data_IF_285190052650
#
_entry.id   IF_285190052650
#
_cell.length_a   1.000
_cell.length_b   1.000
_cell.length_c   1.000
_cell.angle_alpha   90.00
_cell.angle_beta   90.00
_cell.angle_gamma   90.00
#
_symmetry.space_group_name_H-M   'P 1'
#
loop_
_entity.id
_entity.type
_entity.pdbx_description
1 polymer ?
#
# COMPACT_ATOMS: atom_id res chain seq x y z
N UNK A 1 -17.91 -63.23 -64.44
CA UNK A 1 -18.13 -65.49 -63.24
C UNK A 1 -16.59 -64.83 -62.39
N UNK A 2 -17.38 -65.23 -61.29
CA UNK A 2 -16.58 -66.26 -60.25
C UNK A 2 -15.36 -64.93 -59.91
N UNK A 3 -14.84 -64.80 -58.52
CA UNK A 3 -14.74 -65.51 -56.76
C UNK A 3 -14.32 -64.40 -56.06
N UNK A 4 -14.43 -63.87 -54.57
CA UNK A 4 -15.03 -64.71 -53.70
C UNK A 4 -13.86 -64.68 -52.49
N UNK A 5 -13.69 -63.89 -51.41
CA UNK A 5 -13.43 -64.20 -50.36
C UNK A 5 -13.55 -62.94 -49.63
N UNK A 6 -13.09 -62.62 -48.15
CA UNK A 6 -13.69 -63.28 -47.08
C UNK A 6 -13.76 -62.10 -45.70
N UNK A 7 -14.89 -62.18 -45.19
CA UNK A 7 -14.89 -61.33 -43.73
C UNK A 7 -14.04 -61.67 -42.74
N UNK A 8 -13.67 -61.34 -41.79
CA UNK A 8 -14.05 -60.29 -40.86
C UNK A 8 -13.24 -59.16 -40.17
N UNK A 9 -13.91 -58.06 -39.68
CA UNK A 9 -13.61 -57.50 -38.31
C UNK A 9 -13.48 -56.57 -37.55
N UNK A 10 -13.76 -55.81 -36.36
CA UNK A 10 -12.95 -55.09 -35.32
C UNK A 10 -13.31 -53.53 -35.15
N UNK A 11 -14.90 -53.18 -34.72
CA UNK A 11 -14.73 -52.35 -33.35
C UNK A 11 -13.64 -51.40 -33.44
N UNK A 12 -14.14 -49.96 -32.93
CA UNK A 12 -13.33 -49.42 -32.02
C UNK A 12 -13.59 -47.73 -32.46
N UNK A 13 -14.24 -46.62 -32.13
CA UNK A 13 -14.32 -45.60 -32.34
C UNK A 13 -15.94 -43.99 -32.12
N UNK A 14 -16.16 -45.04 -31.04
CA UNK A 14 -16.99 -43.50 -30.42
C UNK A 14 -15.80 -42.86 -29.24
N UNK A 15 -15.72 -42.19 -29.44
CA UNK A 15 -14.84 -40.91 -28.62
C UNK A 15 -13.55 -40.66 -29.29
N UNK A 16 -14.14 -39.13 -30.21
CA UNK A 16 -13.13 -38.36 -30.56
C UNK A 16 -13.98 -37.06 -30.28
N UNK A 17 -14.63 -36.56 -29.15
CA UNK A 17 -15.15 -35.35 -28.95
C UNK A 17 -14.21 -34.99 -27.24
N UNK A 18 -13.88 -34.13 -27.32
CA UNK A 18 -13.27 -33.98 -26.58
C UNK A 18 -11.42 -33.82 -26.13
N UNK A 19 -10.73 -32.73 -25.64
CA UNK A 19 -8.95 -32.50 -25.04
C UNK A 19 -8.44 -31.76 -27.18
N UNK A 20 -8.95 -30.16 -26.54
CA UNK A 20 -8.07 -29.60 -26.85
C UNK A 20 -8.84 -27.78 -26.67
N UNK A 21 -9.52 -27.93 -25.06
CA UNK A 21 -9.58 -26.42 -25.01
C UNK A 21 -8.15 -26.06 -23.70
N UNK A 22 -6.80 -26.14 -24.32
CA UNK A 22 -6.18 -25.42 -23.37
C UNK A 22 -6.69 -24.26 -22.45
N UNK A 23 -7.17 -24.24 -21.14
CA UNK A 23 -6.70 -23.77 -20.13
C UNK A 23 -5.80 -22.52 -20.25
N UNK A 24 -5.86 -21.04 -21.14
CA UNK A 24 -5.08 -20.22 -20.83
C UNK A 24 -5.66 -19.84 -19.10
N UNK A 25 -5.41 -20.38 -17.83
CA UNK A 25 -5.25 -20.09 -16.89
C UNK A 25 -4.22 -19.14 -16.69
N UNK A 26 -4.43 -17.76 -16.73
CA UNK A 26 -3.67 -16.41 -16.76
C UNK A 26 -3.36 -16.78 -14.96
N UNK A 27 -1.73 -16.35 -14.76
CA UNK A 27 -1.79 -16.32 -12.99
C UNK A 27 -2.53 -15.74 -12.84
N UNK A 28 -3.37 -16.02 -11.80
CA UNK A 28 -3.84 -14.74 -10.84
C UNK A 28 -3.09 -14.29 -9.83
N UNK A 29 -2.46 -13.22 -10.04
CA UNK A 29 -1.24 -12.00 -9.20
C UNK A 29 -2.10 -12.33 -7.94
N UNK A 30 -1.92 -12.92 -7.10
CA UNK A 30 -2.00 -12.14 -5.51
C UNK A 30 -2.39 -11.15 -4.90
N UNK A 31 -3.61 -10.52 -4.59
CA UNK A 31 -3.55 -9.09 -4.11
C UNK A 31 -2.25 -9.04 -2.97
N UNK A 32 -1.87 -7.82 -2.89
CA UNK A 32 -0.53 -7.56 -1.37
C UNK A 32 -1.18 -7.66 -0.60
N UNK A 33 -0.21 -7.57 0.42
CA UNK A 33 -0.67 -7.74 1.79
C UNK A 33 -0.20 -6.97 2.25
N UNK A 34 -1.18 -5.91 3.14
CA UNK A 34 -1.10 -5.04 4.15
C UNK A 34 -1.26 -5.53 5.18
N UNK A 35 -0.14 -5.62 6.00
CA UNK A 35 0.18 -6.55 6.99
C UNK A 35 0.34 -5.15 8.82
N UNK A 36 0.39 -3.90 8.51
CA UNK A 36 0.76 -2.98 9.23
C UNK A 36 0.79 -1.52 8.97
N UNK A 37 -0.43 -1.06 9.72
CA UNK A 37 -0.98 0.21 10.16
C UNK A 37 -0.46 1.32 11.29
N UNK A 38 0.75 2.21 10.83
CA UNK A 38 1.67 2.81 12.28
C UNK A 38 0.84 4.35 12.26
N UNK A 39 0.94 4.44 13.05
CA UNK A 39 1.07 6.19 13.35
C UNK A 39 2.15 6.38 14.35
N UNK A 40 2.73 7.15 14.11
CA UNK A 40 4.08 8.30 14.89
C UNK A 40 3.69 10.01 14.70
N UNK A 41 4.34 10.44 15.79
CA UNK A 41 4.33 11.53 15.64
C UNK A 41 6.03 12.28 15.36
N UNK A 42 6.44 13.41 14.70
CA UNK A 42 7.88 13.72 14.55
C UNK A 42 7.40 15.40 14.57
N UNK A 43 7.73 15.80 16.39
CA UNK A 43 7.72 17.37 16.56
C UNK A 43 6.47 17.97 15.75
N UNK A 44 5.35 19.05 14.94
CA UNK A 44 4.49 19.57 14.92
C UNK A 44 3.33 18.05 14.23
N UNK A 45 4.33 17.19 13.15
CA UNK A 45 4.11 16.58 11.85
C UNK A 45 3.59 14.66 12.25
N UNK A 46 2.60 14.27 11.83
CA UNK A 46 2.05 13.48 12.09
C UNK A 46 2.82 12.12 11.16
N UNK A 47 3.36 10.99 11.20
CA UNK A 47 3.20 10.19 10.19
C UNK A 47 2.28 8.88 9.95
N UNK A 48 1.86 8.70 8.79
CA UNK A 48 1.05 7.43 8.76
C UNK A 48 2.00 6.69 7.97
N UNK A 49 2.29 5.05 8.32
CA UNK A 49 3.09 4.09 7.56
C UNK A 49 2.27 3.01 7.36
N UNK A 50 2.00 2.30 6.03
CA UNK A 50 1.77 0.87 6.09
C UNK A 50 3.13 0.51 5.33
N UNK A 51 2.91 -0.90 6.22
CA UNK A 51 3.43 -2.05 5.49
C UNK A 51 2.89 -3.05 4.87
N UNK A 52 3.40 -2.78 3.85
CA UNK A 52 3.28 -4.02 2.51
C UNK A 52 3.96 -4.93 1.75
N UNK A 53 4.10 -6.15 1.54
CA UNK A 53 4.68 -6.86 0.98
C UNK A 53 5.05 -6.43 -0.61
N UNK A 54 4.45 -5.75 -1.34
CA UNK A 54 4.44 -5.50 -3.20
C UNK A 54 4.70 -4.26 -3.11
N UNK A 55 5.65 -3.16 -3.83
CA UNK A 55 5.38 -2.33 -3.83
C UNK A 55 3.91 -1.38 -4.61
N UNK A 56 3.73 -0.26 -3.83
CA UNK A 56 2.15 0.11 -4.54
C UNK A 56 2.30 1.40 -4.75
N UNK A 57 1.69 2.24 -5.88
CA UNK A 57 1.11 3.70 -6.49
C UNK A 57 0.06 3.78 -5.63
N UNK A 58 -0.03 4.78 -4.82
CA UNK A 58 -1.02 5.27 -3.88
C UNK A 58 -1.73 6.45 -4.80
N UNK A 59 -3.20 6.43 -4.72
CA UNK A 59 -3.62 7.43 -5.16
C UNK A 59 -3.88 8.66 -3.76
N UNK A 60 -3.68 9.87 -3.62
CA UNK A 60 -3.98 10.71 -2.50
C UNK A 60 -4.30 11.77 -2.24
N UNK A 61 -5.33 12.29 -1.87
CA UNK A 61 -6.64 13.73 -1.67
C UNK A 61 -6.68 13.83 -0.30
N UNK A 62 -7.15 15.25 -0.39
CA UNK A 62 -7.74 15.69 0.85
C UNK A 62 -9.44 16.02 0.82
N UNK A 63 -10.18 15.80 1.56
CA UNK A 63 -11.68 16.11 1.45
C UNK A 63 -12.02 17.17 3.04
N UNK A 64 -12.86 17.68 2.47
CA UNK A 64 -13.66 18.98 3.59
C UNK A 64 -15.05 18.26 4.47
N UNK A 65 -14.97 18.39 5.35
CA UNK A 65 -16.66 18.58 6.11
C UNK A 65 -16.40 17.09 6.99
N UNK A 66 -16.40 16.37 7.64
CA UNK A 66 -14.82 16.89 8.45
C UNK A 66 -13.46 16.44 7.31
N UNK A 67 -12.84 17.05 7.60
CA UNK A 67 -11.36 17.29 7.38
C UNK A 67 -10.79 15.16 7.23
N UNK A 68 -10.01 15.25 6.11
CA UNK A 68 -9.82 13.65 5.92
C UNK A 68 -9.03 13.45 4.49
N UNK A 69 -7.16 12.91 5.05
CA UNK A 69 -6.51 12.39 3.92
C UNK A 69 -7.28 10.93 3.65
N UNK A 70 -7.41 10.87 2.21
CA UNK A 70 -7.78 9.79 1.27
C UNK A 70 -6.69 9.38 0.98
N UNK A 71 -6.56 7.90 1.48
CA UNK A 71 -5.31 7.50 0.10
C UNK A 71 -5.72 5.52 -0.32
N UNK A 72 -5.77 6.05 -1.44
CA UNK A 72 -6.73 4.88 -2.72
C UNK A 72 -5.09 3.59 -2.80
N UNK A 73 -5.39 2.62 -2.39
CA UNK A 73 -4.35 1.71 -3.06
C UNK A 73 -5.49 0.71 -4.14
N UNK A 74 -4.53 0.04 -5.18
CA UNK A 74 -4.86 -1.09 -5.90
C UNK A 74 -5.65 -1.97 -4.98
N UNK A 75 -6.19 -3.11 -5.24
CA UNK A 75 -6.74 -3.82 -4.35
C UNK A 75 -5.80 -4.68 -4.00
N UNK A 76 -5.99 -4.61 -2.46
CA UNK A 76 -5.17 -5.12 -1.67
C UNK A 76 -6.04 -5.86 -0.26
N UNK A 77 -5.18 -7.20 0.35
CA UNK A 77 -5.95 -7.25 1.15
C UNK A 77 -4.96 -7.52 2.84
N UNK A 78 -5.96 -6.79 3.55
CA UNK A 78 -5.85 -6.41 4.93
C UNK A 78 -5.65 -7.25 6.07
N UNK A 79 -4.46 -7.85 6.37
CA UNK A 79 -3.71 -9.19 6.84
C UNK A 79 -3.57 -7.96 8.51
N UNK A 80 -4.66 -6.98 9.22
CA UNK A 80 -4.66 -6.89 10.38
C UNK A 80 -5.04 -6.98 11.36
N UNK A 81 -4.67 -7.04 12.62
CA UNK A 81 -5.51 -7.66 13.98
C UNK A 81 -7.31 -6.35 14.24
N UNK A 82 -7.28 -5.64 13.27
CA UNK A 82 -8.53 -4.62 13.40
C UNK A 82 -9.30 -5.03 12.84
N UNK A 83 -10.56 -4.42 13.04
CA UNK A 83 -11.83 -4.28 12.14
C UNK A 83 -11.69 -3.66 11.04
N UNK A 84 -11.28 -3.16 10.17
CA UNK A 84 -11.20 -1.97 9.32
C UNK A 84 -11.35 -0.77 10.25
N UNK A 85 -10.77 -0.42 11.13
CA UNK A 85 -10.55 0.83 11.95
C UNK A 85 -9.52 0.54 12.74
N UNK A 86 -8.82 1.66 13.51
CA UNK A 86 -7.91 1.92 14.36
C UNK A 86 -7.60 2.96 14.77
N UNK A 87 -7.00 3.37 15.95
CA UNK A 87 -6.87 4.47 17.03
C UNK A 87 -6.36 5.90 16.11
N UNK A 88 -6.44 6.81 16.50
CA UNK A 88 -5.44 8.42 15.96
C UNK A 88 -4.27 8.45 17.26
N UNK A 89 -3.72 9.74 16.27
CA UNK A 89 -2.25 9.88 17.30
C UNK A 89 -1.83 11.50 16.48
N UNK A 90 -1.65 12.46 17.13
CA UNK A 90 -1.37 13.57 16.60
C UNK A 90 -2.82 14.31 15.61
N UNK A 91 -2.24 14.56 14.78
CA UNK A 91 -3.65 14.98 14.20
C UNK A 91 -4.71 14.01 13.41
N UNK A 92 -4.19 13.10 13.60
CA UNK A 92 -5.27 11.75 13.07
C UNK A 92 -5.62 11.14 14.09
N UNK A 93 -7.20 11.87 14.18
CA UNK A 93 -8.39 11.03 15.20
C UNK A 93 -8.78 9.62 15.21
N UNK A 94 -8.72 9.02 14.16
CA UNK A 94 -8.99 7.92 13.87
C UNK A 94 -8.57 7.17 12.58
N UNK A 95 -8.33 6.07 12.07
CA UNK A 95 -8.28 5.81 10.70
C UNK A 95 -9.19 4.50 10.65
N UNK A 96 -9.86 4.37 8.66
CA UNK A 96 -10.68 3.59 8.77
C UNK A 96 -10.12 2.87 7.17
N UNK A 97 -10.58 1.55 7.39
CA UNK A 97 -9.06 0.90 6.05
C UNK A 97 -10.89 -0.33 5.72
N UNK A 98 -10.20 -0.71 4.00
CA UNK A 98 -11.38 -1.96 3.65
C UNK A 98 -11.15 -1.71 2.38
N UNK A 99 -11.88 -2.72 1.77
CA UNK A 99 -11.78 -2.53 0.39
C UNK A 99 -13.21 -1.45 0.19
N UNK A 100 -12.87 -0.53 -1.03
CA UNK A 100 -13.70 0.53 -1.74
C UNK A 100 -14.35 0.07 -2.64
N UNK A 101 -14.14 -0.76 -3.73
CA UNK A 101 -14.26 -1.33 -4.84
C UNK A 101 -14.04 -2.52 -5.37
N UNK A 102 -14.39 -3.26 -6.60
CA UNK A 102 -13.62 -4.42 -6.87
C UNK A 102 -12.01 -4.15 -7.55
N UNK A 103 -11.85 -3.16 -7.54
CA UNK A 103 -10.16 -2.62 -7.93
C UNK A 103 -9.72 -1.96 -6.97
N UNK A 104 -10.17 -1.81 -6.04
CA UNK A 104 -9.43 -0.47 -4.91
C UNK A 104 -9.68 -0.52 -3.57
N UNK A 105 -8.75 -0.35 -2.55
CA UNK A 105 -8.54 -0.50 -1.24
C UNK A 105 -8.54 0.86 -0.95
N UNK A 106 -9.05 1.44 -0.05
CA UNK A 106 -9.14 2.81 0.61
C UNK A 106 -8.68 2.58 1.91
N UNK A 107 -7.87 3.58 2.59
CA UNK A 107 -7.55 4.26 3.85
C UNK A 107 -7.91 5.42 3.83
N UNK A 108 -8.83 5.65 4.94
CA UNK A 108 -9.13 7.34 5.75
C UNK A 108 -8.66 7.03 6.85
N UNK A 109 -7.64 8.71 6.56
CA UNK A 109 -7.44 9.48 7.65
C UNK A 109 -8.08 10.45 8.29
N UNK A 110 -9.07 10.02 9.56
CA UNK A 110 -10.39 11.35 9.83
C UNK A 110 -8.96 12.22 10.50
N UNK A 111 -9.23 13.77 10.36
CA UNK A 111 -8.17 14.29 10.94
C UNK A 111 -9.13 15.43 11.92
N UNK A 112 -8.26 15.56 13.11
CA UNK A 112 -8.91 16.61 13.89
C UNK A 112 -8.60 18.45 14.27
N UNK A 113 -7.78 18.78 12.69
CA UNK A 113 -7.34 20.44 12.06
C UNK A 113 -7.14 19.68 10.60
N UNK A 114 -7.30 21.12 9.45
CA UNK A 114 -6.94 21.27 8.41
C UNK A 114 -5.28 20.34 8.38
N UNK A 115 -5.02 19.17 7.18
CA UNK A 115 -3.63 18.97 7.35
C UNK A 115 -3.59 19.03 5.84
N UNK A 116 -2.31 18.96 5.47
CA UNK A 116 -1.75 18.46 3.72
C UNK A 116 -1.08 17.25 4.14
N UNK A 117 -0.54 16.52 2.94
CA UNK A 117 0.72 15.93 2.28
C UNK A 117 2.02 16.48 2.60
N UNK A 118 2.65 16.63 3.28
CA UNK A 118 3.72 17.36 3.48
C UNK A 118 5.11 16.29 2.38
N UNK A 119 5.06 15.16 2.72
CA UNK A 119 5.78 13.95 2.14
C UNK A 119 5.19 12.86 1.75
N UNK A 120 5.42 12.05 0.66
CA UNK A 120 5.31 10.89 0.46
C UNK A 120 6.64 10.11 -0.14
N UNK A 121 7.07 9.16 0.56
CA UNK A 121 8.19 7.79 -0.28
C UNK A 121 7.80 6.60 0.05
N UNK A 122 8.55 6.03 -0.06
CA UNK A 122 8.65 4.33 -0.67
C UNK A 122 9.81 4.32 0.27
N UNK A 123 10.22 3.34 1.49
CA UNK A 123 11.47 2.59 2.24
C UNK A 123 11.15 1.28 1.50
N UNK A 124 13.19 1.14 1.16
CA UNK A 124 12.15 -0.14 0.54
C UNK A 124 12.36 -1.17 1.65
N UNK A 125 12.12 -2.39 1.73
CA UNK A 125 12.62 -3.84 2.85
C UNK A 125 13.70 -3.34 3.50
N UNK A 126 13.24 -3.88 4.41
CA UNK A 126 14.71 -3.30 5.64
C UNK A 126 14.43 -4.75 6.70
N UNK A 127 14.64 -6.06 6.54
CA UNK A 127 14.22 -7.39 6.70
C UNK A 127 13.24 -7.90 5.84
N UNK A 128 12.33 -8.73 6.73
CA UNK A 128 11.63 -9.75 5.85
C UNK A 128 10.82 -8.74 4.99
N UNK A 129 10.67 -8.92 3.95
CA UNK A 129 10.48 -8.04 2.05
C UNK A 129 9.33 -7.64 2.11
N UNK A 130 9.18 -6.37 2.97
CA UNK A 130 8.10 -5.04 3.48
C UNK A 130 8.64 -3.39 3.15
N UNK A 131 7.90 -3.61 2.18
CA UNK A 131 7.85 -2.04 1.87
C UNK A 131 7.61 -1.30 2.71
N UNK A 132 7.65 0.03 3.02
CA UNK A 132 6.82 0.68 3.75
C UNK A 132 6.47 2.12 2.86
N UNK A 133 5.17 2.67 2.69
CA UNK A 133 5.27 3.85 2.14
C UNK A 133 4.47 4.34 3.54
N UNK A 134 5.21 5.57 3.45
CA UNK A 134 5.57 6.78 4.25
C UNK A 134 4.53 8.23 3.91
N UNK A 135 3.60 8.60 4.65
CA UNK A 135 2.85 9.65 4.89
C UNK A 135 3.20 10.88 6.14
N UNK A 136 3.99 11.84 6.11
CA UNK A 136 3.93 12.79 6.44
C UNK A 136 2.81 13.57 6.35
N UNK A 137 2.12 14.31 7.60
CA UNK A 137 0.97 15.27 7.65
C UNK A 137 1.42 16.22 7.93
N UNK A 138 1.62 17.23 7.85
CA UNK A 138 1.66 18.61 8.15
C UNK A 138 0.53 19.59 8.82
N UNK A 139 0.10 19.90 9.98
CA UNK A 139 -1.05 21.09 9.96
C UNK A 139 -0.76 22.05 9.37
N UNK A 140 -1.74 22.40 8.67
CA UNK A 140 -2.21 23.74 7.67
C UNK A 140 -3.27 24.74 7.94
N UNK A 141 -3.25 25.75 8.00
CA UNK A 141 -4.46 26.98 7.51
C UNK A 141 -5.81 25.98 6.88
N UNK A 142 -6.87 26.47 7.50
CA UNK A 142 -8.10 26.69 6.58
C UNK A 142 -7.98 26.83 5.46
N UNK A 143 -7.17 27.88 5.02
CA UNK A 143 -7.80 28.63 3.78
C UNK A 143 -6.71 27.91 2.49
N UNK A 144 -5.19 27.55 3.22
CA UNK A 144 -4.51 26.91 2.49
C UNK A 144 -4.91 25.02 2.35
N UNK A 145 -5.81 24.45 3.39
CA UNK A 145 -6.10 23.57 2.96
C UNK A 145 -7.33 23.39 1.62
N UNK A 146 -8.33 24.13 1.94
CA UNK A 146 -9.27 24.10 1.19
C UNK A 146 -8.71 24.96 -0.25
N UNK A 147 -7.39 25.62 -0.83
CA UNK A 147 -7.00 25.67 -1.69
C UNK A 147 -6.32 24.23 -2.33
N UNK A 148 -5.72 23.55 -1.62
CA UNK A 148 -4.99 22.35 -1.76
C UNK A 148 -6.54 21.05 -1.87
N UNK A 149 -7.74 21.46 -1.78
CA UNK A 149 -8.89 20.53 -1.85
C UNK A 149 -8.53 20.38 -3.25
N UNK A 150 -7.78 19.96 -4.35
CA UNK A 150 -7.98 19.30 -5.36
C UNK A 150 -7.61 17.47 -6.64
N UNK A 151 -8.07 17.42 -7.72
CA UNK A 151 -8.50 16.01 -7.97
C UNK A 151 -7.45 15.05 -7.34
N UNK A 152 -7.73 13.59 -7.39
CA UNK A 152 -6.80 13.06 -6.70
C UNK A 152 -4.93 12.49 -7.63
N UNK A 153 -4.23 12.59 -6.89
CA UNK A 153 -3.49 13.14 -7.55
C UNK A 153 -2.53 11.23 -7.78
N UNK A 154 -2.36 10.58 -8.35
CA UNK A 154 -1.39 9.23 -8.68
C UNK A 154 0.03 9.99 -8.38
N UNK A 155 0.28 9.58 -7.15
CA UNK A 155 1.81 10.72 -6.42
C UNK A 155 2.42 9.18 -6.91
N UNK A 156 3.84 9.01 -7.46
CA UNK A 156 4.98 8.05 -6.95
C UNK A 156 5.83 8.78 -6.08
N UNK A 157 6.31 7.61 -5.42
CA UNK A 157 6.81 7.76 -4.47
C UNK A 157 8.61 8.04 -4.40
N UNK A 158 8.77 9.10 -4.09
CA UNK A 158 10.37 9.49 -4.33
C UNK A 158 11.19 8.76 -3.15
N UNK A 159 12.23 8.44 -3.71
CA UNK A 159 13.11 7.58 -2.35
C UNK A 159 13.78 8.86 -2.12
N UNK A 160 13.45 8.86 -0.13
CA UNK A 160 14.41 9.79 0.57
C UNK A 160 15.66 10.04 0.21
N UNK A 161 15.62 11.36 0.13
CA UNK A 161 17.02 11.99 0.02
C UNK A 161 18.04 12.11 1.71
N UNK A 162 18.89 11.27 1.55
CA UNK A 162 19.75 11.16 2.52
C UNK A 162 19.80 12.44 3.43
N UNK A 163 19.40 11.98 4.34
CA UNK A 163 19.69 12.93 5.84
C UNK A 163 20.83 13.58 5.64
N UNK A 164 21.46 15.03 5.22
CA UNK A 164 23.00 14.53 5.76
C UNK A 164 22.96 14.75 7.26
N UNK A 165 23.69 14.00 8.10
CA UNK A 165 24.15 13.34 8.99
C UNK A 165 24.95 14.82 9.72
N UNK A 166 24.10 15.11 10.79
CA UNK A 166 24.79 16.17 11.50
C UNK A 166 25.90 16.08 12.32
N UNK A 167 26.79 16.96 11.91
CA UNK A 167 28.13 16.99 12.90
C UNK A 167 28.33 16.28 14.13
N UNK A 168 28.96 15.37 14.04
CA UNK A 168 29.07 14.87 15.59
C UNK A 168 29.96 15.21 16.09
N UNK A 169 29.54 16.46 17.40
CA UNK A 169 29.91 17.01 18.45
C UNK A 169 31.24 16.14 19.17
N UNK A 170 32.40 16.51 19.16
CA UNK A 170 33.26 15.81 19.42
C UNK A 170 33.43 15.49 21.01
N UNK A 171 33.85 14.73 21.87
CA UNK A 171 33.59 14.36 22.93
C UNK A 171 34.38 14.88 23.96
N UNK A 172 34.30 16.05 24.90
CA UNK A 172 34.69 17.18 25.33
C UNK A 172 35.98 16.02 26.59
N UNK A 173 37.62 16.20 26.62
CA UNK A 173 37.90 15.36 27.07
C UNK A 173 37.63 16.14 28.95
N UNK A 174 37.03 15.18 29.78
CA UNK A 174 37.26 15.50 31.07
C UNK A 174 38.71 15.22 31.20
N UNK A 175 39.35 15.83 31.80
CA UNK A 175 40.75 15.80 32.71
C UNK A 175 40.66 16.17 33.94
N UNK A 176 40.72 14.65 34.84
CA UNK A 176 40.41 14.62 35.93
C UNK A 176 41.52 15.40 36.99
N UNK A 177 41.33 16.34 37.61
CA UNK A 177 42.12 16.52 39.00
C UNK A 177 42.36 14.94 39.83
N UNK A 178 43.72 15.22 39.85
CA UNK A 178 44.29 14.21 41.09
C UNK A 178 44.94 14.92 41.76
N UNK A 179 44.73 15.03 43.47
CA UNK A 179 46.01 15.16 44.41
C UNK A 179 47.50 16.39 44.33
#
# INVERSE_FOLDING_TARGET
MRTGRSMPGLRIGWLLLLWVISLLSAPGHAEPVVSGLRLGENGSQTRFVIDIDEAAEPEIFTLANPYRLVIDLPLVRFDLKGQGRGEGRGIVERFRYGRFNDTRSRIVLDLSAPARLQRFFTLPPQGPDRHRLVFDLEPVTRESFLAGIRRPQKMAARAPEPVATAPSARPATHNGRRI
#
